data_IF_695731932047
#
_entry.id   IF_695731932047
#
_cell.length_a   1.000
_cell.length_b   1.000
_cell.length_c   1.000
_cell.angle_alpha   90.00
_cell.angle_beta   90.00
_cell.angle_gamma   90.00
#
_symmetry.space_group_name_H-M   'P 1'
#
loop_
_entity.id
_entity.type
_entity.pdbx_description
1 polymer ?
#
# COMPACT_ATOMS: atom_id res chain seq x y z
N UNK A 1 2.43 53.13 30.89
CA UNK A 1 1.54 51.85 29.91
C UNK A 1 2.99 51.37 28.80
N UNK A 2 3.37 50.53 29.04
CA UNK A 2 4.75 49.81 28.58
C UNK A 2 3.43 48.41 28.48
N UNK A 3 3.29 48.43 27.24
CA UNK A 3 2.93 47.38 26.05
C UNK A 3 4.04 46.39 26.29
N UNK A 4 3.25 45.10 26.84
CA UNK A 4 4.17 44.01 27.34
C UNK A 4 3.53 42.80 25.92
N UNK A 5 4.23 43.23 25.02
CA UNK A 5 4.80 41.86 23.98
C UNK A 5 4.15 40.35 24.09
N UNK A 6 3.59 39.56 24.31
CA UNK A 6 3.53 38.39 24.54
C UNK A 6 4.05 37.41 23.04
N UNK A 7 5.46 37.28 23.19
CA UNK A 7 5.79 36.82 21.99
C UNK A 7 5.73 35.11 22.59
N UNK A 8 4.27 34.72 21.57
CA UNK A 8 4.07 33.14 21.68
C UNK A 8 5.15 32.40 21.68
N UNK A 9 5.03 30.64 21.86
CA UNK A 9 6.08 30.04 22.06
C UNK A 9 6.72 29.84 20.66
N UNK A 10 7.70 29.66 19.66
CA UNK A 10 7.93 28.85 18.73
C UNK A 10 7.49 27.62 18.78
N UNK A 11 6.67 26.97 17.74
CA UNK A 11 6.13 25.61 17.78
C UNK A 11 7.38 24.91 16.95
N UNK A 12 7.25 23.72 17.50
CA UNK A 12 8.39 22.87 17.65
C UNK A 12 8.42 21.79 16.42
N UNK A 13 8.86 22.79 14.86
CA UNK A 13 8.71 22.38 13.90
C UNK A 13 10.19 21.53 13.17
N UNK A 14 11.13 21.54 13.62
CA UNK A 14 12.51 21.22 13.70
C UNK A 14 12.96 19.39 13.91
N UNK A 15 12.10 19.30 15.19
CA UNK A 15 12.72 17.67 16.11
C UNK A 15 12.00 17.11 15.07
N UNK A 16 10.77 17.11 14.87
CA UNK A 16 9.63 15.85 14.24
C UNK A 16 9.86 16.18 12.70
N UNK A 17 10.47 16.96 12.17
CA UNK A 17 10.88 17.16 11.20
C UNK A 17 12.33 16.01 10.74
N UNK A 18 13.51 16.75 11.46
CA UNK A 18 14.74 15.72 11.24
C UNK A 18 14.54 14.07 11.97
N UNK A 19 13.11 13.95 12.78
CA UNK A 19 13.22 12.57 13.11
C UNK A 19 11.97 11.41 11.61
N UNK A 20 11.72 12.87 11.08
CA UNK A 20 10.55 11.74 10.18
C UNK A 20 11.14 11.85 8.91
N UNK A 21 12.38 12.80 8.45
CA UNK A 21 13.51 12.48 6.92
C UNK A 21 14.67 11.20 7.94
N UNK A 22 14.97 11.06 8.58
CA UNK A 22 15.28 9.93 9.20
C UNK A 22 15.17 8.67 8.80
N UNK A 23 13.95 8.72 9.37
CA UNK A 23 12.70 7.33 9.04
C UNK A 23 12.36 6.79 7.61
N UNK A 24 12.61 8.00 6.66
CA UNK A 24 12.44 8.02 5.14
C UNK A 24 13.44 7.35 4.81
N UNK A 25 14.73 7.67 5.07
CA UNK A 25 15.97 7.32 4.63
C UNK A 25 16.04 5.67 5.09
N UNK A 26 15.72 5.38 6.41
CA UNK A 26 15.60 3.78 6.83
C UNK A 26 15.35 3.19 6.20
N UNK A 27 13.60 4.03 5.69
CA UNK A 27 12.55 2.35 5.23
C UNK A 27 13.23 2.65 3.14
N UNK A 28 13.80 3.52 2.89
CA UNK A 28 14.22 3.80 1.52
C UNK A 28 15.52 2.23 1.27
N UNK A 29 15.98 2.63 2.62
CA UNK A 29 17.25 1.97 2.47
C UNK A 29 16.96 0.06 2.51
N UNK A 30 16.09 -0.01 3.71
CA UNK A 30 15.23 -1.49 4.07
C UNK A 30 14.53 -1.42 2.61
N UNK A 31 14.25 -0.86 1.82
CA UNK A 31 13.08 -1.27 0.27
C UNK A 31 14.34 -1.54 -0.82
N UNK A 32 15.26 -1.26 -0.58
CA UNK A 32 16.60 -1.39 -1.21
C UNK A 32 16.83 -3.03 -0.35
N UNK A 33 17.31 -3.50 0.22
CA UNK A 33 17.38 -4.91 0.76
C UNK A 33 16.64 -5.78 0.36
N UNK A 34 15.17 -5.29 0.99
CA UNK A 34 14.18 -6.00 0.50
C UNK A 34 13.94 -7.11 -0.66
N UNK A 35 14.46 -5.57 -1.77
CA UNK A 35 14.19 -6.04 -3.38
C UNK A 35 15.51 -7.26 -3.72
N UNK A 36 16.77 -6.48 -2.67
CA UNK A 36 18.21 -7.26 -3.03
C UNK A 36 17.51 -8.94 -2.59
N UNK A 37 17.25 -9.01 -1.28
CA UNK A 37 16.74 -10.89 -1.00
C UNK A 37 15.57 -11.06 -1.77
N UNK A 38 14.09 -10.30 -2.29
CA UNK A 38 13.16 -11.11 -3.31
C UNK A 38 13.99 -11.94 -4.26
N UNK A 39 15.15 -10.67 -5.41
CA UNK A 39 15.75 -11.13 -6.36
C UNK A 39 16.92 -12.22 -5.91
N UNK A 40 17.20 -12.41 -4.79
CA UNK A 40 18.28 -13.70 -4.09
C UNK A 40 17.19 -14.84 -3.52
N UNK A 41 16.03 -14.88 -3.63
CA UNK A 41 15.18 -15.80 -2.86
C UNK A 41 14.90 -15.84 -1.41
N UNK A 42 15.85 -14.88 -0.63
CA UNK A 42 15.96 -14.71 0.77
C UNK A 42 14.60 -14.10 1.00
N UNK A 43 13.83 -13.57 0.49
CA UNK A 43 12.95 -13.04 0.94
C UNK A 43 11.46 -13.72 -0.43
N UNK A 44 10.90 -15.15 -0.31
CA UNK A 44 9.89 -15.63 -1.37
C UNK A 44 8.46 -14.56 -0.98
N UNK A 45 8.64 -14.31 -2.43
CA UNK A 45 7.23 -13.45 -2.78
C UNK A 45 6.47 -13.79 -3.76
N UNK A 46 6.19 -15.13 -4.25
CA UNK A 46 5.69 -15.31 -5.10
C UNK A 46 4.24 -14.53 -6.02
N UNK A 47 4.56 -15.39 -7.63
CA UNK A 47 3.31 -14.20 -8.16
C UNK A 47 2.11 -14.81 -7.55
N UNK A 48 1.04 -14.05 -7.40
CA UNK A 48 -0.19 -14.51 -7.28
C UNK A 48 -0.96 -15.22 -8.41
N UNK A 49 -1.47 -16.90 -8.01
CA UNK A 49 -2.21 -17.17 -8.91
C UNK A 49 -1.43 -18.58 -9.28
N UNK A 50 -0.02 -18.46 -8.47
CA UNK A 50 0.44 -20.16 -8.62
C UNK A 50 0.79 -20.93 -7.92
N UNK A 51 -0.52 -20.91 -7.21
CA UNK A 51 -0.02 -22.32 -6.39
C UNK A 51 0.16 -21.68 -5.18
N UNK A 52 0.91 -20.78 -5.15
CA UNK A 52 1.46 -20.04 -3.67
C UNK A 52 1.05 -18.42 -3.01
N UNK A 53 -0.19 -18.28 -3.14
CA UNK A 53 -0.65 -16.75 -2.73
C UNK A 53 -0.65 -17.17 -1.78
N UNK A 54 -1.06 -17.58 -1.21
CA UNK A 54 -0.84 -17.35 0.70
C UNK A 54 0.27 -17.24 0.99
N UNK A 55 1.49 -18.03 0.83
CA UNK A 55 3.35 -17.61 1.00
C UNK A 55 3.36 -15.81 0.89
N UNK A 56 2.42 -16.13 -0.76
CA UNK A 56 2.62 -13.82 -0.84
C UNK A 56 1.90 -13.50 -0.04
N UNK A 57 0.56 -13.04 0.47
CA UNK A 57 0.18 -12.59 1.66
C UNK A 57 0.68 -12.48 2.97
N UNK A 58 0.77 -14.04 3.43
CA UNK A 58 2.00 -14.02 4.33
C UNK A 58 3.35 -13.43 4.63
N UNK A 59 3.97 -13.41 3.46
CA UNK A 59 5.12 -12.52 3.30
C UNK A 59 5.01 -10.81 3.19
N UNK A 60 3.86 -10.12 2.43
CA UNK A 60 3.65 -9.06 2.95
C UNK A 60 2.89 -8.83 4.04
N UNK A 61 2.45 -9.91 4.77
CA UNK A 61 1.66 -9.31 6.44
C UNK A 61 3.16 -9.29 7.12
N UNK A 62 4.07 -10.08 6.97
CA UNK A 62 5.52 -9.79 7.58
C UNK A 62 6.28 -8.67 7.45
N UNK A 63 5.83 -8.33 6.50
CA UNK A 63 7.00 -7.00 6.17
C UNK A 63 6.21 -5.96 7.42
N UNK A 64 4.92 -6.01 6.70
CA UNK A 64 4.20 -4.99 7.33
C UNK A 64 4.20 -5.06 8.71
N UNK A 65 3.99 -6.02 9.48
CA UNK A 65 4.38 -6.26 11.22
C UNK A 65 6.02 -5.53 11.37
N UNK A 66 6.89 -5.23 10.68
CA UNK A 66 7.83 -4.31 10.56
C UNK A 66 7.94 -2.90 10.48
N UNK A 67 7.15 -2.82 9.68
CA UNK A 67 6.83 -1.15 8.91
C UNK A 67 5.68 -0.96 7.58
N UNK A 68 4.78 -0.03 7.96
CA UNK A 68 3.80 -0.24 6.80
C UNK A 68 4.09 0.61 6.05
N UNK A 69 5.02 1.13 6.13
CA UNK A 69 6.03 2.10 5.51
C UNK A 69 6.66 1.56 4.07
N UNK A 70 7.00 0.47 4.72
CA UNK A 70 8.14 -0.27 4.21
C UNK A 70 7.04 -0.89 3.61
N UNK A 71 6.40 -1.75 3.55
CA UNK A 71 5.97 -2.67 2.99
C UNK A 71 4.81 -2.33 1.94
N UNK A 72 4.68 -0.69 1.88
CA UNK A 72 3.92 -0.21 0.51
C UNK A 72 5.04 0.05 -0.29
N UNK A 73 6.30 -0.27 -0.36
CA UNK A 73 6.74 0.20 -1.28
C UNK A 73 7.10 -1.13 -1.91
N UNK A 74 7.73 -2.29 -1.02
CA UNK A 74 7.98 -3.80 -1.22
C UNK A 74 6.45 -4.44 -1.78
N UNK A 75 5.28 -4.46 -1.48
CA UNK A 75 4.05 -4.20 -2.22
C UNK A 75 3.83 -3.59 -3.40
N UNK A 76 4.24 -2.35 -3.80
CA UNK A 76 4.53 -1.80 -4.72
C UNK A 76 5.61 -2.43 -6.16
N UNK A 77 6.79 -2.76 -5.18
CA UNK A 77 7.91 -3.49 -6.13
C UNK A 77 6.66 -5.06 -6.62
N UNK A 78 7.04 -5.51 -5.95
CA UNK A 78 6.33 -6.86 -6.34
C UNK A 78 4.60 -6.98 -6.78
N UNK A 79 3.98 -5.93 -6.93
CA UNK A 79 2.62 -6.19 -7.69
C UNK A 79 3.22 -5.82 -9.14
N UNK A 80 4.16 -4.89 -9.42
CA UNK A 80 4.77 -4.22 -10.71
C UNK A 80 5.38 -5.67 -11.31
N UNK A 81 6.24 -6.41 -10.63
CA UNK A 81 6.68 -7.48 -11.39
C UNK A 81 5.72 -8.66 -11.36
N UNK A 82 4.30 -8.36 -10.84
CA UNK A 82 3.39 -9.52 -11.31
C UNK A 82 2.76 -8.81 -12.43
N UNK A 83 2.65 -7.92 -12.54
CA UNK A 83 1.53 -6.99 -13.29
C UNK A 83 2.33 -6.67 -14.94
N UNK A 84 3.82 -6.85 -15.03
CA UNK A 84 4.57 -6.96 -16.05
C UNK A 84 4.71 -8.41 -16.60
N UNK A 85 4.64 -9.17 -15.27
CA UNK A 85 4.72 -10.45 -16.20
C UNK A 85 3.67 -11.17 -16.83
N UNK A 86 2.05 -10.68 -16.19
CA UNK A 86 0.85 -10.59 -16.63
C UNK A 86 0.38 -10.26 -17.98
N UNK A 87 0.59 -8.97 -17.91
CA UNK A 87 0.85 -7.93 -19.36
C UNK A 87 1.70 -8.37 -20.48
N UNK A 88 2.80 -8.89 -20.23
CA UNK A 88 4.14 -9.04 -21.38
C UNK A 88 4.58 -7.50 -21.34
N UNK A 89 5.22 -7.26 -19.77
CA UNK A 89 6.05 -5.88 -20.23
C UNK A 89 7.58 -6.36 -19.73
N UNK A 90 8.75 -5.42 -19.61
CA UNK A 90 9.68 -5.35 -19.19
C UNK A 90 9.96 -6.32 -18.16
N UNK A 91 11.02 -7.35 -18.41
CA UNK A 91 11.54 -8.18 -17.42
C UNK A 91 12.33 -7.17 -16.01
N UNK A 92 11.65 -7.36 -15.00
CA UNK A 92 12.74 -6.12 -13.74
C UNK A 92 14.08 -6.94 -13.88
N UNK A 93 15.28 -5.98 -13.84
CA UNK A 93 16.69 -6.49 -14.09
C UNK A 93 16.69 -6.28 -11.81
N UNK A 94 17.64 -7.32 -11.79
CA UNK A 94 18.05 -7.23 -10.41
C UNK A 94 18.39 -5.84 -9.85
N UNK A 95 17.83 -5.18 -8.67
CA UNK A 95 18.39 -4.11 -8.33
C UNK A 95 17.47 -2.95 -9.15
N UNK A 96 16.55 -3.08 -9.60
CA UNK A 96 15.77 -2.22 -10.29
C UNK A 96 14.41 -2.85 -8.99
N UNK A 97 13.94 -0.80 -8.37
CA UNK A 97 13.29 -0.74 -7.77
C UNK A 97 11.35 -0.51 -8.06
N UNK A 98 10.87 -1.24 -8.12
CA UNK A 98 9.56 -0.65 -9.34
C UNK A 98 8.37 0.03 -8.30
N UNK A 99 7.67 1.03 -8.71
CA UNK A 99 6.61 1.49 -7.58
C UNK A 99 5.39 1.14 -9.14
N UNK A 100 4.11 1.13 -8.41
CA UNK A 100 2.85 1.36 -9.35
C UNK A 100 2.42 2.44 -8.72
N UNK A 101 2.10 3.25 -9.73
CA UNK A 101 1.79 4.63 -9.65
C UNK A 101 0.57 5.03 -10.36
N UNK A 102 -0.55 4.34 -10.21
CA UNK A 102 -1.89 4.17 -10.96
C UNK A 102 -2.88 5.07 -9.87
N UNK A 103 -3.27 5.53 -9.41
CA UNK A 103 -4.10 6.79 -8.93
C UNK A 103 -4.23 7.17 -9.19
N UNK A 104 -5.26 7.88 -9.88
CA UNK A 104 -6.27 8.99 -10.37
C UNK A 104 -7.31 9.34 -9.88
N UNK A 105 -6.62 10.23 -8.96
CA UNK A 105 -7.60 11.49 -8.62
C UNK A 105 -8.10 13.06 -9.22
N UNK A 106 -9.30 13.42 -8.81
CA UNK A 106 -9.59 14.51 -9.70
C UNK A 106 -8.88 15.54 -10.24
N UNK A 107 -8.72 15.76 -11.18
CA UNK A 107 -8.40 17.11 -12.26
C UNK A 107 -7.30 16.68 -13.02
N UNK A 108 -6.24 17.01 -13.67
CA UNK A 108 -5.54 17.03 -14.93
C UNK A 108 -4.59 15.87 -14.66
N UNK A 109 -4.07 14.27 -14.99
CA UNK A 109 -3.41 13.86 -14.55
C UNK A 109 -2.23 13.54 -15.86
N UNK A 110 -1.16 12.42 -16.03
CA UNK A 110 -0.32 12.19 -17.04
C UNK A 110 -1.05 12.11 -18.57
N UNK A 111 -0.91 12.66 -19.65
CA UNK A 111 -1.10 12.52 -21.06
C UNK A 111 0.14 11.59 -21.88
N UNK A 112 -0.45 10.68 -22.74
CA UNK A 112 0.68 9.78 -23.39
C UNK A 112 0.33 9.97 -24.78
N UNK A 113 1.23 10.83 -25.57
CA UNK A 113 1.36 10.51 -26.84
C UNK A 113 2.47 9.69 -27.95
N UNK A 114 2.27 8.89 -28.44
CA UNK A 114 2.74 8.53 -29.36
C UNK A 114 3.56 9.22 -30.94
N UNK A 115 4.94 9.22 -30.51
CA UNK A 115 5.26 9.92 -31.55
C UNK A 115 6.29 9.37 -32.55
N UNK A 116 6.89 9.57 -33.49
CA UNK A 116 8.03 9.16 -34.51
C UNK A 116 8.95 8.28 -33.52
N UNK A 117 9.41 8.72 -32.29
CA UNK A 117 10.60 7.97 -31.91
C UNK A 117 9.91 6.88 -30.28
N UNK A 118 8.60 7.01 -30.41
CA UNK A 118 7.57 5.96 -29.66
C UNK A 118 7.07 6.98 -28.33
N UNK A 119 6.06 6.13 -27.59
CA UNK A 119 5.46 7.11 -26.52
C UNK A 119 6.41 7.82 -25.50
N UNK A 120 5.64 8.93 -25.61
CA UNK A 120 6.54 9.65 -24.70
C UNK A 120 5.04 10.33 -23.16
N UNK A 121 5.39 10.72 -22.10
CA UNK A 121 4.11 11.05 -21.23
C UNK A 121 4.75 12.39 -20.40
N UNK A 122 4.22 13.13 -20.41
CA UNK A 122 3.69 14.53 -19.41
C UNK A 122 2.94 14.71 -19.05
N UNK A 123 3.10 15.51 -17.76
CA UNK A 123 1.61 15.86 -16.79
C UNK A 123 2.26 15.59 -15.41
N UNK A 124 1.04 15.62 -14.39
CA UNK A 124 1.57 15.52 -13.19
C UNK A 124 0.86 13.85 -12.82
N UNK A 125 1.89 13.32 -11.74
CA UNK A 125 1.08 11.85 -11.12
C UNK A 125 0.97 12.13 -10.06
N UNK A 126 0.14 11.92 -9.21
CA UNK A 126 -0.27 11.98 -7.95
C UNK A 126 -0.12 10.95 -6.87
N UNK A 127 0.45 10.91 -5.42
CA UNK A 127 0.51 9.22 -4.87
C UNK A 127 1.52 8.49 -5.41
N UNK A 128 2.65 8.65 -5.70
CA UNK A 128 3.94 8.09 -6.29
C UNK A 128 4.48 7.73 -4.86
N UNK A 129 4.25 6.68 -4.34
CA UNK A 129 5.00 5.94 -3.32
C UNK A 129 6.28 5.39 -4.14
N UNK A 130 6.83 6.28 -3.20
CA UNK A 130 8.23 5.43 -3.36
C UNK A 130 9.12 6.45 -4.58
N UNK A 131 8.41 7.85 -4.50
CA UNK A 131 8.77 8.99 -5.60
C UNK A 131 10.46 9.45 -5.73
N UNK A 132 11.39 9.22 -4.55
CA UNK A 132 12.53 9.08 -4.26
C UNK A 132 13.24 7.78 -3.86
N UNK A 133 12.91 7.08 -3.96
CA UNK A 133 13.51 5.15 -3.79
C UNK A 133 13.72 4.34 -5.44
N UNK A 134 11.99 4.63 -6.02
CA UNK A 134 11.99 3.89 -7.03
C UNK A 134 12.77 4.42 -8.15
N UNK A 135 13.50 3.39 -9.05
CA UNK A 135 14.13 3.56 -10.12
C UNK A 135 13.44 3.42 -11.32
N UNK A 136 12.47 2.53 -11.44
CA UNK A 136 11.40 2.41 -12.02
C UNK A 136 10.22 2.49 -11.82
N UNK A 137 8.81 2.57 -12.53
CA UNK A 137 7.84 2.97 -12.45
C UNK A 137 6.72 2.42 -13.37
N UNK A 138 5.62 1.79 -13.10
CA UNK A 138 4.19 1.59 -13.71
C UNK A 138 3.53 2.88 -13.32
N UNK A 139 3.23 3.52 -14.38
CA UNK A 139 2.13 4.51 -14.43
C UNK A 139 0.92 4.75 -15.45
N UNK A 140 -0.17 5.19 -15.20
CA UNK A 140 -0.96 4.76 -15.62
C UNK A 140 -1.13 6.88 -17.06
N UNK A 141 -1.46 6.53 -17.86
CA UNK A 141 -1.60 7.88 -18.38
C UNK A 141 -2.97 7.96 -19.74
N UNK A 142 -3.44 8.92 -19.71
CA UNK A 142 -4.52 9.15 -20.71
C UNK A 142 -3.73 9.29 -22.41
N UNK A 143 -3.92 8.39 -23.23
CA UNK A 143 -3.77 8.08 -24.51
C UNK A 143 -5.27 8.73 -25.49
N UNK A 144 -4.90 9.15 -26.90
CA UNK A 144 -5.77 9.49 -27.46
C UNK A 144 -6.96 7.91 -27.83
N UNK A 145 -6.06 7.02 -27.85
CA UNK A 145 -7.33 5.84 -27.66
C UNK A 145 -7.69 5.29 -26.22
N UNK A 146 -7.42 5.99 -25.00
CA UNK A 146 -8.10 5.61 -23.82
C UNK A 146 -6.68 5.30 -22.79
N UNK A 147 -7.05 5.26 -21.49
CA UNK A 147 -6.06 4.83 -20.28
C UNK A 147 -5.11 3.94 -20.85
N UNK A 148 -4.13 4.10 -20.67
CA UNK A 148 -2.57 3.03 -21.11
C UNK A 148 -1.91 2.87 -19.46
N UNK A 149 -1.07 1.70 -19.64
CA UNK A 149 0.21 1.25 -18.89
C UNK A 149 1.10 1.57 -19.46
N UNK A 150 2.26 2.41 -18.73
CA UNK A 150 3.63 2.56 -19.31
C UNK A 150 4.78 2.37 -18.09
N UNK A 151 5.25 1.36 -18.75
CA UNK A 151 6.67 1.29 -17.87
C UNK A 151 7.67 2.40 -18.48
N UNK A 152 8.21 3.42 -17.15
CA UNK A 152 8.88 4.37 -17.33
C UNK A 152 10.41 4.09 -16.01
N UNK A 153 11.45 4.77 -16.94
CA UNK A 153 12.79 4.86 -15.73
C UNK A 153 12.76 6.40 -15.02
N UNK A 154 12.69 6.71 -13.75
CA UNK A 154 12.73 7.50 -12.94
C UNK A 154 13.46 8.45 -12.86
N UNK A 155 14.70 7.52 -12.91
CA UNK A 155 16.10 8.51 -13.35
C UNK A 155 16.50 8.80 -11.74
N UNK A 156 16.52 8.09 -10.72
CA UNK A 156 17.10 8.15 -9.42
C UNK A 156 18.38 7.35 -10.08
N UNK A 157 19.64 7.54 -9.57
CA UNK A 157 20.80 7.31 -10.14
C UNK A 157 21.66 7.55 -11.42
N UNK A 158 20.79 7.79 -12.31
CA UNK A 158 21.54 8.53 -13.53
C UNK A 158 20.81 9.05 -14.63
N UNK A 159 20.06 10.21 -13.74
CA UNK A 159 19.60 11.18 -14.64
C UNK A 159 18.46 10.82 -15.82
N UNK A 160 17.28 10.34 -15.61
CA UNK A 160 16.40 10.52 -16.30
C UNK A 160 16.03 11.76 -16.38
N UNK A 161 16.21 12.82 -17.06
CA UNK A 161 15.98 14.05 -17.72
C UNK A 161 14.24 13.60 -17.73
N UNK A 162 13.65 14.55 -17.05
CA UNK A 162 12.31 14.93 -16.95
C UNK A 162 10.99 14.10 -15.96
N UNK A 163 11.45 13.14 -15.23
CA UNK A 163 10.78 12.92 -13.96
C UNK A 163 11.46 13.54 -12.64
N UNK A 164 10.34 14.34 -11.71
CA UNK A 164 11.01 15.45 -10.77
C UNK A 164 9.82 14.93 -9.57
N UNK A 165 10.18 14.12 -8.36
CA UNK A 165 9.35 14.60 -7.71
C UNK A 165 9.10 15.93 -7.13
N UNK A 166 7.93 16.53 -6.18
CA UNK A 166 7.74 17.56 -5.94
C UNK A 166 7.51 17.72 -4.26
N UNK A 167 8.51 18.40 -3.98
CA UNK A 167 8.89 18.63 -2.65
C UNK A 167 7.25 19.22 -1.73
N UNK A 168 7.58 18.71 -1.11
CA UNK A 168 6.21 18.96 0.30
C UNK A 168 5.25 18.72 0.08
N UNK A 169 5.12 17.85 -1.30
CA UNK A 169 3.55 17.06 -1.53
C UNK A 169 3.08 16.30 -1.11
N UNK A 170 3.75 15.35 0.03
CA UNK A 170 3.82 14.65 0.53
C UNK A 170 3.64 14.77 2.08
N UNK A 171 2.38 14.97 2.83
CA UNK A 171 2.48 15.93 4.32
C UNK A 171 1.90 15.06 4.86
N UNK A 172 1.41 13.82 5.14
CA UNK A 172 0.88 13.05 5.52
C UNK A 172 1.54 12.60 7.21
N UNK A 173 1.21 12.45 8.21
CA UNK A 173 1.51 12.11 9.35
C UNK A 173 1.75 10.35 9.65
N UNK A 174 0.69 10.09 9.48
CA UNK A 174 0.97 8.39 9.02
C UNK A 174 1.20 7.89 7.83
N UNK A 175 1.53 7.03 7.26
CA UNK A 175 2.75 6.59 6.12
C UNK A 175 3.69 7.56 5.72
N UNK A 176 4.40 8.28 6.30
CA UNK A 176 5.34 9.25 5.96
C UNK A 176 6.64 9.23 4.94
N UNK A 177 6.96 7.68 5.57
CA UNK A 177 8.25 7.29 5.29
C UNK A 177 7.67 6.47 4.03
N UNK A 178 6.17 6.13 3.27
CA UNK A 178 6.00 5.91 2.32
C UNK A 178 6.70 6.84 0.89
N UNK A 179 6.38 7.73 1.35
CA UNK A 179 7.37 8.93 0.54
C UNK A 179 6.67 8.95 -0.73
N UNK A 180 5.46 9.10 -0.57
CA UNK A 180 3.97 9.21 -1.30
C UNK A 180 4.20 10.30 -2.13
N UNK A 181 5.19 11.18 -2.65
CA UNK A 181 4.72 12.03 -3.47
C UNK A 181 4.39 12.22 -4.90
N UNK A 182 3.92 13.46 -5.59
CA UNK A 182 4.31 13.32 -6.85
C UNK A 182 4.84 13.87 -7.29
N UNK A 183 4.88 13.55 -8.49
CA UNK A 183 5.95 13.29 -9.90
C UNK A 183 5.31 13.97 -10.69
N UNK A 184 6.34 15.00 -11.08
CA UNK A 184 6.33 15.94 -12.65
C UNK A 184 6.82 15.20 -13.87
N UNK A 185 6.47 14.82 -15.12
CA UNK A 185 6.67 14.48 -15.67
C UNK A 185 6.70 15.30 -17.22
N UNK A 186 8.09 15.50 -17.56
CA UNK A 186 8.25 16.27 -18.65
C UNK A 186 8.67 15.12 -19.89
N UNK A 187 8.22 15.22 -20.99
CA UNK A 187 8.82 14.14 -22.18
C UNK A 187 9.25 13.03 -21.53
N UNK A 188 8.98 11.95 -20.88
CA UNK A 188 9.48 11.04 -20.42
C UNK A 188 9.03 9.66 -21.13
N UNK A 189 10.24 9.13 -22.11
CA UNK A 189 10.19 7.85 -23.01
C UNK A 189 9.30 6.92 -22.24
N UNK A 190 8.61 6.56 -22.64
CA UNK A 190 7.64 5.48 -21.86
C UNK A 190 7.27 4.29 -22.65
N UNK A 191 7.87 2.97 -22.39
CA UNK A 191 6.91 1.50 -23.00
C UNK A 191 5.64 1.26 -22.55
N UNK A 192 4.49 1.04 -23.68
CA UNK A 192 3.67 0.95 -23.19
C UNK A 192 3.39 -1.09 -22.51
N UNK A 193 2.27 -1.25 -21.39
CA UNK A 193 2.16 -2.54 -20.77
C UNK A 193 1.32 -2.85 -21.12
N UNK A 194 0.50 -3.81 -21.61
CA UNK A 194 -0.77 -4.21 -22.16
C UNK A 194 -1.60 -3.26 -22.99
N UNK A 195 -2.30 -3.61 -23.78
CA UNK A 195 -3.12 -3.00 -24.47
C UNK A 195 -4.11 -1.68 -23.50
N UNK A 196 -5.06 -1.17 -24.14
CA UNK A 196 -5.99 0.00 -24.07
C UNK A 196 -6.66 -0.58 -22.10
N UNK A 197 -6.74 -0.13 -20.71
CA UNK A 197 -7.76 -0.51 -19.96
C UNK A 197 -7.25 -1.58 -19.57
N UNK A 198 -6.06 -2.68 -20.43
CA UNK A 198 -5.59 -3.85 -19.70
C UNK A 198 -5.20 -3.63 -18.48
N UNK A 199 -4.69 -2.82 -17.86
CA UNK A 199 -4.22 -2.41 -16.69
C UNK A 199 -5.30 -3.04 -15.46
N UNK A 200 -6.67 -2.53 -15.57
CA UNK A 200 -7.59 -2.59 -14.72
C UNK A 200 -8.44 -4.25 -14.83
N UNK A 201 -8.38 -3.96 -15.83
CA UNK A 201 -9.52 -4.98 -16.51
C UNK A 201 -8.71 -6.73 -16.25
N UNK A 202 -7.72 -6.94 -16.09
CA UNK A 202 -6.65 -7.76 -15.86
C UNK A 202 -6.90 -8.56 -14.33
N UNK A 203 -7.34 -10.04 -14.57
CA UNK A 203 -7.66 -10.72 -13.27
C UNK A 203 -6.58 -10.34 -11.84
N UNK A 204 -5.21 -10.20 -12.21
CA UNK A 204 -4.44 -9.70 -11.42
C UNK A 204 -4.48 -8.41 -10.53
N UNK A 205 -5.44 -7.60 -10.90
CA UNK A 205 -6.04 -5.94 -9.89
C UNK A 205 -6.58 -6.73 -9.09
N UNK A 206 -7.53 -7.34 -9.04
CA UNK A 206 -8.50 -8.27 -7.87
C UNK A 206 -7.11 -8.96 -7.02
N UNK A 207 -6.41 -9.44 -7.50
CA UNK A 207 -5.15 -10.39 -6.35
C UNK A 207 -4.40 -9.03 -5.94
N UNK A 208 -3.86 -8.37 -6.51
CA UNK A 208 -3.25 -7.27 -5.62
C UNK A 208 -3.89 -6.34 -5.08
N UNK A 209 -4.99 -6.21 -5.37
CA UNK A 209 -6.23 -5.05 -4.36
C UNK A 209 -6.20 -6.33 -3.08
N UNK A 210 -5.82 -7.51 -3.02
CA UNK A 210 -6.55 -8.64 -1.63
C UNK A 210 -4.90 -8.32 -1.58
N UNK A 211 -3.85 -8.47 -1.66
CA UNK A 211 -2.35 -8.45 -1.16
C UNK A 211 -2.29 -7.17 -0.56
N UNK A 212 -2.68 -6.16 -1.03
CA UNK A 212 -2.59 -5.13 0.19
C UNK A 212 -3.36 -4.70 1.00
N UNK A 213 -4.40 -5.77 0.89
CA UNK A 213 -5.14 -6.26 2.57
C UNK A 213 -4.53 -6.82 3.29
N UNK A 214 -3.45 -7.87 2.81
CA UNK A 214 -2.80 -8.69 4.04
C UNK A 214 -1.46 -7.63 4.17
N UNK A 215 -1.08 -6.55 3.47
CA UNK A 215 -0.43 -5.66 4.09
C UNK A 215 -1.04 -5.14 5.40
N UNK A 216 -2.36 -4.30 5.23
CA UNK A 216 -2.83 -4.03 6.63
C UNK A 216 -3.00 -4.89 7.63
N UNK A 217 -3.77 -6.09 7.65
CA UNK A 217 -3.81 -7.30 8.33
C UNK A 217 -2.32 -7.42 9.11
N UNK A 218 -1.35 -7.24 8.48
CA UNK A 218 0.13 -7.08 9.43
C UNK A 218 0.42 -6.45 10.21
N UNK A 219 -0.14 -5.43 9.65
CA UNK A 219 -0.50 -4.07 10.49
C UNK A 219 -0.88 -3.93 11.69
N UNK A 220 -2.33 -4.24 11.74
CA UNK A 220 -3.37 -4.87 12.98
C UNK A 220 -2.28 -5.51 13.74
N UNK A 221 -2.33 -6.51 13.21
CA UNK A 221 -1.13 -7.47 14.30
C UNK A 221 0.01 -6.50 14.78
N UNK A 222 0.38 -6.23 14.05
CA UNK A 222 1.94 -5.37 14.51
C UNK A 222 1.21 -4.06 16.01
N UNK A 223 -0.02 -4.00 15.43
CA UNK A 223 -0.65 -2.69 16.72
C UNK A 223 -1.24 -3.78 18.30
N UNK A 224 -1.49 -4.88 17.52
CA UNK A 224 -2.42 -5.92 18.79
C UNK A 224 -0.98 -6.14 19.43
N UNK A 225 0.08 -6.15 19.17
CA UNK A 225 0.95 -6.66 20.14
C UNK A 225 1.02 -5.94 21.35
N UNK A 226 0.95 -4.84 21.33
CA UNK A 226 1.26 -3.75 22.06
C UNK A 226 0.18 -4.06 23.18
N UNK A 227 -1.03 -4.42 23.28
CA UNK A 227 -2.52 -4.33 23.88
C UNK A 227 -1.48 -6.45 24.94
N UNK A 228 -1.34 -7.05 23.88
CA UNK A 228 -0.91 -8.33 24.29
C UNK A 228 0.09 -8.45 25.62
N UNK A 229 1.45 -7.36 24.73
CA UNK A 229 2.80 -7.12 25.58
C UNK A 229 2.01 -6.65 27.43
N UNK A 230 1.02 -5.55 27.46
CA UNK A 230 0.35 -5.21 28.01
C UNK A 230 -0.14 -6.29 29.14
N UNK A 231 -0.60 -6.69 28.22
CA UNK A 231 -1.64 -7.93 29.13
C UNK A 231 -0.93 -8.94 29.95
N UNK A 232 0.61 -9.50 29.37
CA UNK A 232 1.41 -10.32 29.96
C UNK A 232 1.78 -9.69 30.90
N UNK A 233 2.01 -8.28 30.69
CA UNK A 233 2.93 -7.60 31.96
C UNK A 233 2.09 -7.23 33.08
N UNK A 234 0.79 -6.72 33.25
CA UNK A 234 0.42 -6.27 33.89
C UNK A 234 -0.90 -7.27 35.20
N UNK A 235 -0.70 -8.70 34.55
CA UNK A 235 -1.52 -9.77 34.82
C UNK A 235 -2.84 -9.64 34.44
N UNK A 236 -3.77 -10.97 35.31
CA UNK A 236 -5.10 -10.41 34.97
C UNK A 236 -6.05 -9.59 35.12
N UNK A 237 -6.46 -8.85 34.31
CA UNK A 237 -7.66 -8.12 33.97
C UNK A 237 -8.85 -7.92 33.20
N UNK A 238 -9.96 -8.25 33.92
CA UNK A 238 -11.11 -8.56 33.06
C UNK A 238 -11.65 -7.64 31.99
N UNK A 239 -11.25 -6.22 31.76
CA UNK A 239 -11.37 -5.58 31.04
C UNK A 239 -10.31 -5.36 30.10
N UNK A 240 -9.12 -5.43 30.56
CA UNK A 240 -8.00 -6.16 29.12
C UNK A 240 -8.20 -6.96 28.76
N UNK A 241 -9.00 -8.00 29.67
CA UNK A 241 -8.84 -9.38 29.00
C UNK A 241 -10.02 -9.35 27.65
N UNK A 242 -11.24 -8.84 28.39
CA UNK A 242 -12.15 -8.65 26.99
C UNK A 242 -11.66 -8.00 25.71
N UNK A 243 -10.87 -7.25 25.57
CA UNK A 243 -10.46 -6.17 24.51
C UNK A 243 -9.24 -7.25 23.93
N UNK A 244 -8.21 -7.73 25.15
CA UNK A 244 -7.52 -8.80 23.61
C UNK A 244 -8.73 -10.29 23.03
N UNK A 245 -9.78 -10.74 23.78
CA UNK A 245 -10.25 -11.69 23.30
C UNK A 245 -10.68 -11.06 22.05
N UNK A 246 -12.09 -9.63 21.98
CA UNK A 246 -11.89 -9.01 21.01
C UNK A 246 -11.34 -8.92 19.55
N UNK A 247 -9.66 -8.35 20.15
CA UNK A 247 -8.65 -8.46 18.82
C UNK A 247 -8.39 -10.23 18.26
N UNK A 248 -8.42 -10.87 19.12
CA UNK A 248 -7.80 -12.18 18.76
C UNK A 248 -8.77 -12.89 17.86
N UNK A 249 -9.81 -12.84 18.12
CA UNK A 249 -11.26 -13.17 17.40
C UNK A 249 -11.12 -12.34 16.09
N UNK A 250 -10.97 -11.40 15.71
CA UNK A 250 -10.61 -10.57 14.76
C UNK A 250 -9.62 -10.71 13.80
N UNK A 251 -8.66 -11.04 14.62
CA UNK A 251 -7.24 -11.29 13.69
C UNK A 251 -7.59 -12.69 12.90
N UNK A 252 -7.76 -13.30 13.50
CA UNK A 252 -8.23 -14.82 13.55
C UNK A 252 -9.32 -15.22 12.41
N UNK A 253 -9.69 -14.37 12.56
CA UNK A 253 -11.12 -14.77 11.27
C UNK A 253 -10.47 -13.85 10.05
N UNK A 254 -9.78 -12.69 10.50
CA UNK A 254 -9.08 -11.88 9.12
C UNK A 254 -7.97 -12.85 8.60
N UNK A 255 -7.18 -13.76 9.18
CA UNK A 255 -6.04 -14.74 8.56
C UNK A 255 -6.45 -15.84 7.76
N UNK A 256 -8.12 -16.25 8.20
CA UNK A 256 -9.19 -17.26 8.07
C UNK A 256 -9.19 -17.20 6.43
N UNK A 257 -9.83 -15.86 6.76
CA UNK A 257 -10.48 -14.95 5.34
C UNK A 257 -9.68 -14.66 4.18
N UNK A 258 -8.14 -14.51 4.29
CA UNK A 258 -6.86 -14.07 3.53
C UNK A 258 -6.72 -15.45 3.27
N UNK A 259 -6.32 -16.39 3.78
CA UNK A 259 -5.96 -18.18 3.53
C UNK A 259 -7.16 -18.47 2.45
N UNK A 260 -8.59 -17.94 2.40
CA UNK A 260 -9.14 -18.55 1.56
C UNK A 260 -9.35 -17.95 0.42
N UNK A 261 -9.24 -16.26 0.35
CA UNK A 261 -8.73 -16.02 -0.92
C UNK A 261 -8.34 -16.09 -1.92
N UNK A 262 -6.58 -16.94 -0.68
CA UNK A 262 -5.35 -17.32 -1.38
C UNK A 262 -6.10 -18.38 -2.10
N UNK A 263 -6.41 -19.31 -1.73
CA UNK A 263 -6.68 -20.67 -2.65
C UNK A 263 -7.59 -20.68 -3.63
N UNK A 264 -8.75 -19.67 -3.15
CA UNK A 264 -9.96 -19.31 -4.66
C UNK A 264 -8.95 -18.73 -5.74
N UNK A 265 -8.02 -17.78 -5.57
CA UNK A 265 -7.07 -16.84 -6.32
C UNK A 265 -6.15 -18.35 -7.15
N UNK A 266 -6.05 -19.27 -6.23
CA UNK A 266 -4.70 -20.21 -6.84
C UNK A 266 -5.48 -21.52 -7.57
N UNK A 267 -6.73 -21.47 -7.30
CA UNK A 267 -7.51 -22.34 -8.33
C UNK A 267 -8.22 -21.92 -9.56
N UNK A 268 -8.17 -20.53 -9.35
CA UNK A 268 -9.06 -19.56 -10.86
C UNK A 268 -8.18 -18.52 -10.88
N UNK A 269 -7.19 -18.37 -11.33
CA UNK A 269 -5.93 -17.35 -11.30
C UNK A 269 -6.49 -16.22 -12.87
N UNK A 270 -6.82 -16.71 -13.68
CA UNK A 270 -7.23 -16.36 -15.01
C UNK A 270 -8.78 -15.62 -14.37
N UNK A 271 -9.32 -15.83 -13.50
CA UNK A 271 -11.02 -15.24 -13.05
C UNK A 271 -11.91 -15.36 -14.06
N UNK A 272 -12.09 -16.66 -14.42
CA UNK A 272 -12.43 -17.10 -15.33
C UNK A 272 -14.01 -17.52 -15.39
N UNK A 273 -14.22 -17.91 -14.09
CA UNK A 273 -15.48 -17.64 -13.22
C UNK A 273 -16.08 -16.47 -12.89
N UNK A 274 -15.37 -15.10 -13.45
CA UNK A 274 -15.63 -14.04 -12.72
C UNK A 274 -16.00 -13.13 -11.21
N UNK A 275 -15.29 -14.26 -10.49
CA UNK A 275 -15.29 -14.31 -8.81
C UNK A 275 -14.66 -12.78 -8.04
N UNK A 276 -13.66 -12.44 -8.75
CA UNK A 276 -12.80 -11.86 -8.69
C UNK A 276 -13.13 -10.90 -7.88
N UNK A 277 -13.93 -9.59 -8.27
CA UNK A 277 -13.89 -8.28 -8.02
C UNK A 277 -14.99 -8.62 -6.64
N UNK A 278 -15.94 -9.49 -6.79
CA UNK A 278 -16.56 -9.44 -5.50
C UNK A 278 -16.09 -10.39 -4.42
N UNK A 279 -15.25 -10.92 -4.63
CA UNK A 279 -13.85 -11.37 -4.20
C UNK A 279 -13.19 -10.38 -3.64
N UNK A 280 -12.53 -9.35 -4.14
CA UNK A 280 -11.97 -8.57 -3.57
C UNK A 280 -12.12 -7.60 -3.00
N UNK A 281 -14.09 -7.24 -3.39
CA UNK A 281 -14.45 -5.98 -2.08
C UNK A 281 -14.65 -7.02 -0.72
N UNK A 282 -15.21 -7.91 -0.62
CA UNK A 282 -15.34 -8.89 0.53
C UNK A 282 -14.23 -9.29 1.31
N UNK A 283 -13.28 -9.39 1.02
CA UNK A 283 -12.19 -9.39 1.54
C UNK A 283 -11.34 -8.28 2.18
N UNK A 284 -11.09 -7.02 1.39
CA UNK A 284 -10.99 -5.48 1.47
C UNK A 284 -11.60 -5.15 2.45
N UNK A 285 -13.01 -4.88 2.77
CA UNK A 285 -13.96 -4.20 3.67
C UNK A 285 -13.77 -4.74 4.51
N UNK A 286 -13.90 -6.45 4.86
CA UNK A 286 -13.84 -7.14 5.96
C UNK A 286 -12.56 -6.50 6.47
N UNK A 287 -11.09 -6.66 5.92
CA UNK A 287 -10.32 -6.59 6.46
C UNK A 287 -9.92 -5.22 7.15
N UNK A 288 -10.79 -4.12 6.49
CA UNK A 288 -10.24 -2.94 6.75
C UNK A 288 -10.88 -2.92 8.12
N UNK A 289 -12.21 -3.26 8.04
CA UNK A 289 -13.23 -3.72 8.96
C UNK A 289 -12.63 -3.74 10.55
N UNK A 290 -12.06 -5.11 10.02
CA UNK A 290 -10.80 -5.40 11.23
C UNK A 290 -9.62 -4.43 11.39
N UNK A 291 -9.36 -3.81 10.93
CA UNK A 291 -7.93 -3.21 11.45
C UNK A 291 -8.80 -1.44 11.96
N UNK A 292 -9.44 -1.37 11.55
CA UNK A 292 -10.42 -0.25 12.59
C UNK A 292 -10.51 -0.79 14.28
N UNK A 293 -11.40 -1.74 13.94
CA UNK A 293 -11.50 -2.42 15.41
C UNK A 293 -10.32 -2.71 16.29
N UNK A 294 -9.40 -3.12 15.65
CA UNK A 294 -8.42 -3.58 16.52
C UNK A 294 -7.89 -2.73 16.39
N UNK A 295 -8.39 -1.07 15.93
CA UNK A 295 -6.83 0.51 16.41
C UNK A 295 -8.05 0.78 17.75
N UNK A 296 -9.27 0.61 17.88
CA UNK A 296 -10.17 1.31 18.81
C UNK A 296 -9.86 0.09 19.70
N UNK A 297 -10.19 -1.20 20.07
CA UNK A 297 -9.68 -1.98 20.92
C UNK A 297 -8.70 -1.73 21.72
N UNK A 298 -7.29 -1.81 21.26
CA UNK A 298 -5.92 -1.51 21.54
C UNK A 298 -6.00 -0.03 21.96
N UNK A 299 -6.89 0.98 21.22
CA UNK A 299 -6.61 2.35 21.92
C UNK A 299 -6.95 2.27 23.50
N UNK A 300 -8.71 1.95 23.63
CA UNK A 300 -9.54 1.43 24.89
C UNK A 300 -8.39 0.95 25.87
N UNK A 301 -8.13 -0.13 25.28
CA UNK A 301 -7.28 -1.09 26.89
C UNK A 301 -6.29 -0.20 26.92
N UNK A 302 -5.40 0.22 26.15
CA UNK A 302 -3.99 0.91 26.43
C UNK A 302 -4.25 2.53 26.78
N UNK A 303 -4.87 2.82 26.59
CA UNK A 303 -4.94 4.77 26.86
C UNK A 303 -4.24 5.22 25.66
N UNK A 304 -3.59 6.80 26.27
CA UNK A 304 -3.03 7.09 25.52
C UNK A 304 -1.40 6.80 26.05
N UNK A 305 -1.07 6.13 26.88
CA UNK A 305 0.44 5.82 27.25
C UNK A 305 1.01 5.06 25.76
N UNK A 306 0.92 4.08 25.23
CA UNK A 306 1.71 3.71 24.33
C UNK A 306 1.68 5.26 23.27
N UNK A 307 0.79 5.61 22.64
CA UNK A 307 0.67 6.78 21.73
C UNK A 307 1.78 7.66 22.01
N UNK A 308 2.38 8.29 23.29
CA UNK A 308 3.02 9.24 23.88
C UNK A 308 3.90 8.61 23.61
N UNK A 309 4.99 7.18 24.51
CA UNK A 309 5.41 6.85 25.23
C UNK A 309 6.32 5.73 24.39
N UNK A 310 5.89 5.03 23.04
CA UNK A 310 6.31 3.86 22.16
C UNK A 310 6.27 4.45 20.93
N UNK A 311 7.20 4.95 20.69
CA UNK A 311 7.17 5.04 18.94
C UNK A 311 6.86 4.33 17.84
N UNK A 312 7.17 3.16 18.24
CA UNK A 312 7.04 1.90 17.45
C UNK A 312 5.36 1.42 17.31
N UNK A 313 4.70 1.71 18.18
CA UNK A 313 2.95 1.82 18.46
C UNK A 313 2.56 2.85 18.01
N UNK A 314 3.43 4.21 18.14
CA UNK A 314 2.61 5.03 17.38
C UNK A 314 2.39 5.20 15.93
N UNK A 315 3.93 4.79 15.39
CA UNK A 315 3.89 4.81 13.74
C UNK A 315 3.05 3.96 13.34
N UNK A 316 2.76 2.54 13.77
CA UNK A 316 1.64 1.31 13.59
C UNK A 316 0.93 2.12 13.02
N UNK A 317 0.15 2.54 14.38
CA UNK A 317 -1.30 3.33 14.77
C UNK A 317 -1.44 3.97 13.85
N UNK A 318 -0.47 4.77 13.53
CA UNK A 318 -0.77 6.40 12.53
C UNK A 318 -0.74 5.77 11.16
N UNK A 319 -0.10 4.89 10.78
CA UNK A 319 0.11 4.18 9.37
C UNK A 319 -1.33 3.69 9.14
N UNK A 320 -1.28 2.82 9.95
CA UNK A 320 -2.87 2.11 9.49
C UNK A 320 -4.04 2.81 9.60
N UNK A 321 -3.75 3.83 10.01
CA UNK A 321 -5.25 4.68 9.70
C UNK A 321 -5.27 5.29 8.65
N UNK A 322 -4.22 5.54 8.16
CA UNK A 322 -3.80 5.76 6.61
C UNK A 322 -4.04 5.17 5.62
N UNK A 323 -3.25 3.84 5.68
CA UNK A 323 -3.19 2.78 4.88
C UNK A 323 -4.50 2.49 4.14
N UNK A 324 -5.31 1.64 5.74
CA UNK A 324 -6.92 1.07 5.34
C UNK A 324 -7.70 2.37 4.96
N UNK A 325 -7.54 3.34 4.41
CA UNK A 325 -7.90 4.37 3.82
C UNK A 325 -7.84 4.59 1.90
N UNK A 326 -7.25 3.43 1.83
CA UNK A 326 -7.45 3.12 0.15
C UNK A 326 -8.84 2.25 -0.19
N UNK A 327 -9.15 1.78 0.86
CA UNK A 327 -10.53 0.77 0.86
C UNK A 327 -11.75 2.55 1.01
N UNK A 328 -12.40 2.68 0.38
CA UNK A 328 -13.36 2.99 0.08
C UNK A 328 -14.68 3.59 0.51
N UNK A 329 -14.37 2.41 1.58
CA UNK A 329 -15.93 2.42 2.92
C UNK A 329 -17.16 2.46 1.85
N UNK A 330 -18.16 3.09 2.23
CA UNK A 330 -19.21 3.04 1.73
C UNK A 330 -19.54 2.97 -0.01
N UNK A 331 -18.66 3.52 -0.79
CA UNK A 331 -18.79 3.63 -2.18
C UNK A 331 -18.25 1.48 -2.48
N UNK A 332 -17.48 1.19 -2.13
CA UNK A 332 -16.94 -0.33 -2.57
C UNK A 332 -18.05 -0.98 -1.72
N UNK A 333 -18.79 -1.22 -0.41
CA UNK A 333 -19.80 -1.49 0.28
C UNK A 333 -21.27 -1.58 -0.90
N UNK A 334 -21.25 -0.32 -1.36
CA UNK A 334 -22.51 -0.10 -1.92
C UNK A 334 -21.90 -0.96 -3.23
N UNK A 335 -20.98 -1.14 -3.69
CA UNK A 335 -21.01 -1.87 -5.01
C UNK A 335 -21.03 -3.27 -4.95
N UNK A 336 -20.87 -3.73 -3.87
CA UNK A 336 -20.45 -5.27 -3.00
C UNK A 336 -21.85 -5.49 -2.99
N UNK A 337 -22.99 -4.70 -2.72
CA UNK A 337 -23.87 -4.77 -1.97
C UNK A 337 -25.15 -5.51 -3.35
N UNK A 338 -24.91 -4.44 -4.70
CA UNK A 338 -25.33 -4.22 -5.87
C UNK A 338 -25.00 -5.90 -6.22
N UNK A 339 -23.66 -6.67 -6.43
CA UNK A 339 -23.23 -7.61 -6.80
C UNK A 339 -23.66 -8.89 -6.44
N UNK A 340 -23.91 -8.72 -4.76
CA UNK A 340 -24.47 -9.68 -3.93
C UNK A 340 -25.68 -9.99 -4.61
N UNK A 341 -26.57 -8.78 -4.55
CA UNK A 341 -28.33 -8.78 -5.00
C UNK A 341 -28.23 -9.34 -6.50
N UNK A 342 -27.28 -9.28 -7.31
CA UNK A 342 -27.13 -9.95 -8.78
C UNK A 342 -27.06 -11.48 -8.64
N UNK A 343 -26.30 -11.68 -7.64
CA UNK A 343 -26.12 -12.93 -7.26
C UNK A 343 -26.37 -14.25 -7.52
N UNK A 344 -27.71 -13.95 -6.99
CA UNK A 344 -29.03 -14.77 -5.91
C UNK A 344 -28.43 -15.38 -4.84
N UNK A 345 -26.78 -15.34 -4.45
CA UNK A 345 -26.52 -16.21 -3.15
C UNK A 345 -27.34 -15.86 -1.44
N UNK A 346 -28.35 -14.79 -2.01
CA UNK A 346 -29.08 -14.84 -0.46
C UNK A 346 -30.20 -15.22 -0.94
N UNK A 347 -30.77 -15.26 -1.67
CA UNK A 347 -32.44 -16.58 -2.30
C UNK A 347 -32.03 -17.95 -1.98
#
# INVERSE_FOLDING_TARGET
MQDTECAGPALPGAGAAATSAGHCREVAAAFARCVDEIASGRLDVPLPGTGRTVQRFLALAQVAEEDLSLVRLVEGHVDAVAILAELGGPVAAPGERWGVWAAEPPGPGLTASLGADGWVISGRKRYCSGAHSCTNALVTALADDGRRLFAVRTGLGSGSAGCRPVEGSWQALGMAASDSADVIFTDVRAIPVGGVEAYVERPGFQHGGIGVAACWYGGARAVARTLAAMAAQRGANPLTDAHLGAVDMRLHAAGAVLAQAADEIDKDPDDTVGAGRMRSLRVRGFIESVCADVLTHVGRATGAEPLCHNPVHTRHATDLAVYIRQHHGERNLAELGRLAAESGEWQ
#
